data_IF_656457799096
#
_entry.id   IF_656457799096
#
_cell.length_a   1.000
_cell.length_b   1.000
_cell.length_c   1.000
_cell.angle_alpha   90.00
_cell.angle_beta   90.00
_cell.angle_gamma   90.00
#
_symmetry.space_group_name_H-M   'P 1'
#
loop_
_entity.id
_entity.type
_entity.pdbx_description
1 polymer ?
#
# COMPACT_ATOMS: atom_id res chain seq x y z
N UNK A 1 39.08 -58.68 26.61
CA UNK A 1 37.76 -59.04 25.99
C UNK A 1 37.32 -57.48 25.41
N UNK A 2 36.86 -57.30 24.51
CA UNK A 2 36.90 -55.55 24.26
C UNK A 2 35.17 -56.07 24.00
N UNK A 3 34.38 -55.17 24.98
CA UNK A 3 32.75 -54.99 24.64
C UNK A 3 32.79 -54.40 23.09
N UNK A 4 32.23 -54.49 21.93
CA UNK A 4 31.39 -54.04 20.60
C UNK A 4 29.66 -53.67 21.18
N UNK A 5 29.59 -52.56 21.52
CA UNK A 5 28.40 -51.82 21.35
C UNK A 5 28.18 -52.01 20.20
N UNK A 6 26.78 -52.58 19.87
CA UNK A 6 26.21 -51.80 18.64
C UNK A 6 25.53 -50.90 18.91
N UNK A 7 25.99 -49.44 18.09
CA UNK A 7 25.80 -48.34 18.00
C UNK A 7 24.43 -48.42 17.18
N UNK A 8 22.86 -48.40 17.62
CA UNK A 8 22.29 -48.59 17.09
C UNK A 8 21.89 -46.71 16.22
N UNK A 9 22.37 -46.72 15.05
CA UNK A 9 21.70 -45.87 14.27
C UNK A 9 20.37 -45.95 13.83
N UNK A 10 19.66 -45.35 14.95
CA UNK A 10 17.98 -45.13 14.43
C UNK A 10 18.02 -44.09 13.43
N UNK A 11 17.85 -44.47 11.77
CA UNK A 11 17.65 -43.91 10.64
C UNK A 11 16.64 -42.99 10.96
N UNK A 12 16.36 -41.73 11.05
CA UNK A 12 15.68 -41.04 11.25
C UNK A 12 14.76 -40.79 9.60
N UNK A 13 13.98 -41.81 9.83
CA UNK A 13 13.52 -41.82 7.83
C UNK A 13 12.72 -40.26 7.95
N UNK A 14 13.70 -39.75 6.92
CA UNK A 14 13.16 -38.63 5.91
C UNK A 14 11.30 -38.94 5.88
N UNK A 15 10.61 -38.08 6.56
CA UNK A 15 9.15 -37.98 5.97
C UNK A 15 9.09 -37.30 4.76
N UNK A 16 8.74 -38.05 3.81
CA UNK A 16 8.21 -37.63 2.42
C UNK A 16 7.16 -36.43 2.29
N UNK A 17 7.98 -35.13 2.41
CA UNK A 17 6.95 -33.90 2.27
C UNK A 17 6.86 -33.08 1.16
N UNK A 18 5.44 -33.11 0.19
CA UNK A 18 5.31 -32.12 -0.36
C UNK A 18 5.14 -30.85 0.08
N UNK A 19 5.05 -29.59 -1.20
CA UNK A 19 4.62 -28.45 -0.68
C UNK A 19 3.41 -28.07 -1.31
N UNK A 20 2.25 -27.94 -0.81
CA UNK A 20 1.44 -26.93 -1.29
C UNK A 20 0.99 -25.55 -1.28
N UNK A 21 0.57 -25.11 -2.06
CA UNK A 21 0.61 -23.75 -2.01
C UNK A 21 -1.08 -23.22 -1.76
N UNK A 22 -1.36 -22.32 -1.35
CA UNK A 22 -2.63 -21.88 -1.24
C UNK A 22 -2.72 -20.14 -1.28
N UNK A 23 -4.09 -19.90 -1.61
CA UNK A 23 -4.28 -18.40 -1.88
C UNK A 23 -5.58 -18.08 -0.55
N UNK A 24 -5.62 -17.35 0.67
CA UNK A 24 -7.19 -16.99 1.07
C UNK A 24 -7.22 -15.28 0.78
N UNK A 25 -8.51 -14.83 0.69
CA UNK A 25 -8.76 -13.65 0.91
C UNK A 25 -10.03 -13.64 2.09
N UNK A 26 -9.57 -12.30 2.86
CA UNK A 26 -10.35 -12.26 4.18
C UNK A 26 -9.89 -10.69 4.25
N UNK A 27 -10.26 -10.11 5.18
CA UNK A 27 -10.76 -8.94 5.45
C UNK A 27 -9.92 -8.42 7.28
N UNK A 28 -8.63 -7.61 6.91
CA UNK A 28 -7.93 -7.51 7.86
C UNK A 28 -8.74 -7.20 8.98
N UNK A 29 -8.36 -6.89 10.69
CA UNK A 29 -8.64 -6.30 11.50
C UNK A 29 -7.66 -4.81 11.31
N UNK A 30 -8.48 -3.38 12.02
CA UNK A 30 -7.67 -2.59 12.36
C UNK A 30 -6.53 -2.49 13.12
N UNK A 31 -5.24 -1.93 12.85
CA UNK A 31 -4.34 -2.02 13.64
C UNK A 31 -4.60 -0.71 14.93
N UNK A 32 -5.12 0.45 14.59
CA UNK A 32 -5.34 0.54 16.23
C UNK A 32 -6.94 0.30 16.50
N UNK A 33 -7.24 0.25 17.52
CA UNK A 33 -8.48 -0.03 18.23
C UNK A 33 -9.04 1.06 18.68
N UNK A 34 -10.12 1.20 17.92
CA UNK A 34 -11.15 1.95 18.56
C UNK A 34 -12.51 1.31 18.53
N UNK A 35 -13.34 2.50 19.10
CA UNK A 35 -15.03 2.19 19.79
C UNK A 35 -15.30 1.07 17.97
N UNK A 36 -15.87 -0.43 18.35
CA UNK A 36 -16.29 -1.41 17.70
C UNK A 36 -18.14 -0.74 16.75
N UNK A 37 -18.53 0.07 17.32
CA UNK A 37 -19.44 0.61 17.23
C UNK A 37 -19.49 1.99 15.99
N UNK A 38 -18.31 2.22 15.83
CA UNK A 38 -17.76 3.23 14.86
C UNK A 38 -17.67 2.74 13.53
N UNK A 39 -18.67 3.41 12.32
CA UNK A 39 -19.02 3.01 10.99
C UNK A 39 -18.66 3.86 9.89
N UNK A 40 -18.68 5.24 10.48
CA UNK A 40 -18.62 6.24 9.07
C UNK A 40 -17.47 7.14 9.60
N UNK A 41 -17.32 7.69 8.21
CA UNK A 41 -16.39 8.71 9.14
C UNK A 41 -16.61 9.88 7.89
N UNK A 42 -16.29 11.04 7.74
CA UNK A 42 -16.31 12.81 6.76
C UNK A 42 -15.05 13.09 6.94
N UNK A 43 -14.88 14.00 5.83
CA UNK A 43 -13.65 14.33 5.63
C UNK A 43 -14.23 16.10 5.13
N UNK A 44 -13.11 16.50 5.55
CA UNK A 44 -13.04 18.07 5.58
C UNK A 44 -11.22 18.27 4.33
N UNK A 45 -11.69 19.24 3.74
CA UNK A 45 -10.25 19.57 3.36
C UNK A 45 -10.24 21.22 3.27
N UNK A 46 -9.32 21.95 3.90
CA UNK A 46 -8.85 23.53 4.09
C UNK A 46 -7.65 23.65 3.07
N UNK A 47 -7.87 24.60 2.20
CA UNK A 47 -6.81 25.18 1.68
C UNK A 47 -6.31 26.64 2.01
N UNK A 48 -5.36 27.59 1.67
CA UNK A 48 -4.95 28.60 1.68
C UNK A 48 -6.14 29.16 0.35
N UNK A 49 -6.31 30.73 0.95
CA UNK A 49 -7.60 31.66 0.14
C UNK A 49 -7.13 31.15 -1.53
N UNK A 50 -5.95 31.27 -2.14
CA UNK A 50 -4.83 31.58 -2.89
C UNK A 50 -5.10 30.03 -3.68
N UNK A 51 -5.52 29.25 -2.61
CA UNK A 51 -5.54 27.24 -3.62
C UNK A 51 -7.17 27.37 -3.51
N UNK A 52 -8.10 27.83 -2.91
CA UNK A 52 -9.73 27.51 -2.97
C UNK A 52 -10.10 27.50 -4.07
N UNK A 53 -10.07 28.36 -5.02
CA UNK A 53 -10.67 27.90 -6.51
C UNK A 53 -10.18 26.89 -7.08
N UNK A 54 -8.53 26.92 -7.14
CA UNK A 54 -8.11 25.38 -7.74
C UNK A 54 -8.80 23.97 -6.86
N UNK A 55 -8.78 23.99 -5.26
CA UNK A 55 -9.38 23.21 -5.14
C UNK A 55 -10.85 22.83 -4.77
N UNK A 56 -11.79 23.73 -5.14
CA UNK A 56 -13.16 23.47 -5.68
C UNK A 56 -13.37 22.82 -6.71
N UNK A 57 -12.50 23.01 -7.97
CA UNK A 57 -12.68 22.37 -8.74
C UNK A 57 -12.55 20.77 -9.05
N UNK A 58 -11.43 20.46 -7.47
CA UNK A 58 -11.08 19.31 -7.64
C UNK A 58 -11.37 18.09 -7.00
N UNK A 59 -12.36 18.75 -6.16
CA UNK A 59 -13.29 18.00 -4.99
C UNK A 59 -12.10 17.13 -4.39
N UNK A 60 -11.22 17.02 -3.45
CA UNK A 60 -9.96 16.68 -3.18
C UNK A 60 -10.71 15.67 -1.94
N UNK A 61 -11.67 16.17 -0.82
CA UNK A 61 -12.42 15.14 -0.24
C UNK A 61 -12.69 13.60 -0.70
N UNK A 62 -13.59 13.62 -2.12
CA UNK A 62 -13.81 12.42 -2.42
C UNK A 62 -12.95 11.70 -2.90
N UNK A 63 -10.99 11.67 -2.84
CA UNK A 63 -10.54 10.99 -3.43
C UNK A 63 -9.92 10.45 -1.95
N UNK A 64 -10.17 10.86 -0.69
CA UNK A 64 -10.02 10.09 0.44
C UNK A 64 -10.55 8.81 0.71
N UNK A 65 -10.73 7.63 0.71
CA UNK A 65 -11.58 6.05 1.24
C UNK A 65 -10.45 5.73 2.81
N UNK A 66 -11.88 5.20 3.56
CA UNK A 66 -11.17 4.79 4.79
C UNK A 66 -11.99 2.84 3.56
N UNK A 67 -11.44 1.94 3.67
CA UNK A 67 -11.85 0.82 3.55
C UNK A 67 -12.83 0.15 4.31
N UNK A 68 -13.88 -0.51 4.16
CA UNK A 68 -14.98 -0.77 5.07
C UNK A 68 -15.77 0.21 6.05
N UNK A 69 -15.40 1.27 5.28
CA UNK A 69 -16.21 2.35 6.37
C UNK A 69 -17.01 3.11 5.66
N UNK A 70 -18.42 3.47 6.21
CA UNK A 70 -19.05 4.33 5.14
C UNK A 70 -18.52 5.85 5.16
N UNK A 71 -18.74 6.55 4.31
CA UNK A 71 -18.16 8.16 3.85
C UNK A 71 -19.43 8.84 4.11
N UNK A 72 -19.51 9.98 4.74
CA UNK A 72 -20.75 10.85 5.72
C UNK A 72 -20.37 12.22 4.78
N UNK A 73 -21.30 12.82 4.71
CA UNK A 73 -20.81 14.33 4.44
C UNK A 73 -20.18 14.90 5.58
N UNK A 74 -20.94 14.97 6.50
CA UNK A 74 -20.93 15.70 7.93
C UNK A 74 -21.24 14.17 9.41
N UNK A 75 -20.41 15.04 10.42
CA UNK A 75 -20.93 14.02 11.12
C UNK A 75 -20.54 12.76 11.11
N UNK A 76 -19.67 12.40 10.92
CA UNK A 76 -18.94 11.09 10.92
C UNK A 76 -18.57 10.36 12.55
N UNK A 77 -18.39 9.47 12.62
CA UNK A 77 -18.12 8.79 13.48
C UNK A 77 -16.31 9.11 13.94
N UNK A 78 -15.82 9.61 12.59
CA UNK A 78 -14.50 9.68 12.69
C UNK A 78 -13.99 10.88 11.78
N UNK A 79 -13.93 12.24 12.24
CA UNK A 79 -13.52 13.36 11.30
C UNK A 79 -12.30 13.55 11.01
N UNK A 80 -11.74 13.73 9.46
CA UNK A 80 -10.76 13.90 8.96
C UNK A 80 -10.58 15.28 8.61
N UNK A 81 -10.21 16.00 9.65
CA UNK A 81 -9.82 17.37 8.83
C UNK A 81 -8.17 17.54 7.89
N UNK A 82 -8.20 17.69 6.68
CA UNK A 82 -7.05 18.28 5.96
C UNK A 82 -6.94 19.48 5.69
N UNK A 83 -5.77 20.03 5.83
CA UNK A 83 -4.58 21.61 5.55
C UNK A 83 -3.77 21.44 4.68
N UNK A 84 -4.66 21.68 3.51
CA UNK A 84 -3.30 22.12 2.18
C UNK A 84 -2.56 23.31 2.42
N UNK A 85 -1.31 23.37 2.22
CA UNK A 85 -0.70 24.82 1.93
C UNK A 85 -0.61 24.52 0.95
N UNK A 86 0.55 26.35 0.24
CA UNK A 86 0.61 26.38 -1.22
C UNK A 86 1.89 25.87 -1.39
N UNK A 87 1.39 25.65 -3.40
CA UNK A 87 2.56 25.40 -4.19
C UNK A 87 3.38 26.46 -3.86
N UNK A 88 4.88 26.01 -3.68
CA UNK A 88 5.52 27.23 -4.05
C UNK A 88 6.48 26.84 -4.42
N UNK A 89 6.92 27.56 -5.93
CA UNK A 89 8.18 27.41 -6.69
C UNK A 89 9.39 28.01 -5.66
N UNK A 90 10.64 27.31 -5.81
CA UNK A 90 11.87 28.25 -4.70
C UNK A 90 12.92 28.39 -6.26
N UNK A 91 12.65 27.74 -7.20
CA UNK A 91 13.67 27.98 -8.58
C UNK A 91 13.24 27.42 -10.03
N UNK A 92 13.79 27.83 -10.37
CA UNK A 92 13.65 27.82 -11.97
C UNK A 92 14.93 27.79 -12.43
N UNK A 93 15.45 26.99 -13.27
CA UNK A 93 16.77 27.23 -14.21
C UNK A 93 16.26 26.10 -15.62
N UNK A 94 17.39 26.38 -16.24
CA UNK A 94 17.34 25.74 -17.79
C UNK A 94 18.78 25.00 -17.83
N UNK A 95 18.36 23.42 -18.16
CA UNK A 95 19.03 22.20 -18.33
C UNK A 95 19.29 22.67 -19.72
N UNK A 96 20.47 21.44 -19.89
CA UNK A 96 20.54 21.05 -21.48
C UNK A 96 20.86 19.21 -21.13
N UNK A 97 20.61 18.37 -22.31
CA UNK A 97 20.99 17.37 -22.15
C UNK A 97 21.30 17.03 -23.54
N UNK A 98 22.34 16.46 -23.51
CA UNK A 98 23.30 16.23 -25.03
C UNK A 98 23.14 15.11 -25.21
N UNK A 99 22.44 14.85 -26.69
CA UNK A 99 22.19 13.14 -26.86
C UNK A 99 23.55 13.16 -28.10
N UNK A 100 24.16 11.79 -28.34
CA UNK A 100 25.46 11.85 -29.26
C UNK A 100 24.95 10.19 -30.26
N UNK A 101 24.83 9.87 -31.26
CA UNK A 101 24.63 9.33 -32.38
C UNK A 101 25.95 8.28 -32.72
N UNK A 102 25.87 7.27 -31.88
CA UNK A 102 27.13 6.29 -32.55
C UNK A 102 26.67 5.19 -33.65
N UNK A 103 27.63 5.35 -34.69
CA UNK A 103 27.88 4.51 -35.87
C UNK A 103 27.78 2.48 -35.31
N UNK A 104 27.74 1.75 -35.89
CA UNK A 104 28.04 0.37 -35.70
C UNK A 104 29.76 -0.07 -34.64
N UNK A 105 30.45 0.93 -35.48
CA UNK A 105 32.27 1.14 -34.58
C UNK A 105 32.54 1.95 -33.89
N UNK A 106 31.40 2.42 -32.69
CA UNK A 106 31.14 2.90 -31.84
C UNK A 106 31.53 4.43 -32.27
N UNK A 107 31.68 5.26 -33.39
CA UNK A 107 32.00 6.55 -34.01
C UNK A 107 31.09 7.25 -33.63
N UNK A 108 31.45 8.63 -32.72
CA UNK A 108 30.27 9.80 -33.10
C UNK A 108 29.90 10.19 -34.09
N UNK A 109 28.78 10.21 -34.46
CA UNK A 109 28.55 10.65 -35.96
C UNK A 109 27.36 11.50 -36.17
N UNK A 110 26.97 12.24 -34.60
CA UNK A 110 26.35 13.16 -34.92
C UNK A 110 25.74 13.73 -33.18
N UNK A 111 25.46 15.11 -32.98
CA UNK A 111 25.50 15.22 -31.50
C UNK A 111 23.97 16.28 -31.88
N UNK A 112 23.02 16.35 -30.87
CA UNK A 112 21.96 17.28 -30.57
C UNK A 112 21.59 17.55 -29.41
N UNK A 113 21.65 18.42 -29.21
CA UNK A 113 21.44 19.61 -27.82
C UNK A 113 19.79 19.77 -27.55
N UNK A 114 19.45 19.51 -26.74
CA UNK A 114 18.01 19.71 -25.85
C UNK A 114 17.93 20.47 -24.67
N UNK A 115 17.29 21.54 -24.81
CA UNK A 115 16.92 22.21 -23.93
C UNK A 115 15.73 21.80 -22.78
N UNK A 116 15.77 21.69 -21.62
CA UNK A 116 14.48 22.05 -20.78
C UNK A 116 14.72 22.38 -19.72
N UNK A 117 13.44 23.17 -19.15
CA UNK A 117 13.31 23.87 -17.72
C UNK A 117 12.96 23.09 -17.16
N UNK A 118 13.71 23.48 -15.86
CA UNK A 118 13.57 22.79 -14.39
C UNK A 118 12.70 23.66 -13.36
N UNK A 119 11.43 23.14 -12.65
CA UNK A 119 11.28 23.94 -11.72
C UNK A 119 11.14 23.26 -10.31
N UNK A 120 11.86 23.23 -9.32
CA UNK A 120 11.89 23.31 -8.36
C UNK A 120 11.03 23.97 -7.03
N UNK A 121 10.23 23.16 -6.89
CA UNK A 121 8.62 23.65 -5.83
C UNK A 121 8.65 22.58 -4.61
N UNK A 122 7.90 23.05 -3.83
CA UNK A 122 7.60 22.65 -2.41
C UNK A 122 5.90 22.84 -2.00
N UNK A 123 5.76 21.55 -1.35
CA UNK A 123 4.03 21.91 -1.09
C UNK A 123 4.16 20.77 0.26
N UNK A 124 2.80 21.52 1.41
CA UNK A 124 3.03 21.16 2.56
C UNK A 124 1.24 20.64 2.44
N UNK A 125 1.38 19.04 3.40
CA UNK A 125 -0.31 19.07 3.71
C UNK A 125 -0.35 17.90 4.67
N UNK A 126 -1.43 18.29 5.72
CA UNK A 126 -1.19 17.60 7.23
C UNK A 126 -2.73 17.04 6.88
N UNK A 127 -2.94 16.22 8.16
CA UNK A 127 -3.93 15.65 8.53
C UNK A 127 -4.48 15.76 9.96
N UNK A 128 -5.63 16.11 10.00
CA UNK A 128 -5.67 15.58 11.84
C UNK A 128 -6.83 14.85 11.43
N UNK A 129 -7.25 13.34 12.54
CA UNK A 129 -8.21 12.79 12.62
C UNK A 129 -8.66 13.03 14.64
N UNK A 130 -9.93 13.21 14.62
CA UNK A 130 -10.58 12.93 15.68
C UNK A 130 -11.80 12.31 15.59
N UNK A 131 -12.41 11.70 16.99
CA UNK A 131 -13.36 11.19 16.93
C UNK A 131 -14.93 11.85 17.01
N UNK A 132 -16.21 11.50 17.15
CA UNK A 132 -17.12 12.51 17.10
C UNK A 132 -17.13 13.17 18.60
N UNK A 133 -16.50 12.65 19.41
CA UNK A 133 -16.37 13.61 20.60
C UNK A 133 -15.95 14.93 20.22
N UNK A 134 -14.51 14.55 19.28
CA UNK A 134 -13.45 15.70 19.50
C UNK A 134 -12.30 15.39 19.88
N UNK A 135 -12.48 14.18 20.55
CA UNK A 135 -10.50 13.35 21.11
C UNK A 135 -10.24 13.03 19.96
N UNK A 136 -9.07 13.74 20.04
CA UNK A 136 -7.75 13.63 19.42
C UNK A 136 -7.54 12.01 19.07
N UNK A 137 -7.37 11.15 17.83
CA UNK A 137 -7.08 10.13 17.86
C UNK A 137 -5.33 10.05 17.00
N UNK A 138 -4.89 11.01 15.89
CA UNK A 138 -3.64 10.70 14.94
C UNK A 138 -3.68 11.97 14.47
N UNK A 139 -2.17 12.30 14.41
CA UNK A 139 -1.70 13.60 13.54
C UNK A 139 -1.15 12.97 12.28
N UNK A 140 -1.05 13.41 10.75
CA UNK A 140 -0.64 12.66 9.63
C UNK A 140 0.32 13.95 8.93
N UNK A 141 1.68 13.61 8.93
CA UNK A 141 1.82 14.77 7.68
C UNK A 141 2.11 14.15 6.33
N UNK A 142 1.63 14.25 5.71
CA UNK A 142 1.33 14.05 4.62
C UNK A 142 2.03 14.73 3.12
N UNK A 143 2.51 15.80 3.13
CA UNK A 143 3.85 16.45 2.32
C UNK A 143 4.39 17.36 3.16
N UNK A 144 5.91 17.19 3.15
CA UNK A 144 6.56 18.37 4.09
C UNK A 144 7.26 19.22 3.16
N UNK A 145 7.25 20.59 3.21
CA UNK A 145 7.94 21.32 2.68
C UNK A 145 9.73 21.26 2.67
N UNK A 146 10.13 20.34 3.41
CA UNK A 146 11.45 20.03 3.51
C UNK A 146 11.95 19.27 1.96
N UNK A 147 10.75 18.36 1.78
CA UNK A 147 11.05 17.49 0.51
C UNK A 147 10.61 18.46 -1.11
N UNK A 148 11.60 18.59 -1.39
CA UNK A 148 11.54 19.43 -2.80
C UNK A 148 11.61 18.20 -4.03
N UNK A 149 10.24 18.86 -4.92
CA UNK A 149 10.25 18.38 -5.76
C UNK A 149 10.47 18.83 -7.35
N UNK A 150 10.75 18.25 -8.31
CA UNK A 150 10.96 18.94 -9.28
C UNK A 150 10.04 19.16 -11.13
N UNK A 151 9.82 19.64 -11.30
CA UNK A 151 9.47 19.59 -12.72
C UNK A 151 9.89 19.80 -13.28
N UNK A 152 9.87 19.00 -14.46
CA UNK A 152 10.82 18.98 -16.25
C UNK A 152 9.74 19.41 -17.46
N UNK A 153 9.99 20.75 -18.19
CA UNK A 153 9.49 21.23 -19.10
C UNK A 153 9.62 19.94 -20.12
N UNK A 154 9.10 19.88 -21.20
CA UNK A 154 9.32 19.41 -22.39
C UNK A 154 10.82 19.81 -23.03
N UNK A 155 11.59 18.99 -24.08
CA UNK A 155 12.47 19.59 -24.49
C UNK A 155 12.40 20.27 -25.92
N UNK A 156 13.14 20.96 -25.86
CA UNK A 156 13.31 22.01 -26.85
C UNK A 156 14.54 21.84 -27.81
N UNK A 157 14.79 22.36 -28.99
CA UNK A 157 16.25 22.72 -29.81
C UNK A 157 16.93 23.79 -29.93
N UNK A 158 15.87 24.76 -28.83
CA UNK A 158 15.91 26.33 -29.01
C UNK A 158 15.94 26.78 -27.44
N UNK A 159 17.28 27.03 -26.99
CA UNK A 159 17.32 27.25 -25.65
C UNK A 159 16.49 28.69 -25.15
N UNK A 160 16.08 29.52 -25.99
CA UNK A 160 15.56 30.64 -25.75
C UNK A 160 13.44 30.05 -25.33
N UNK A 161 13.42 28.79 -26.39
CA UNK A 161 12.01 28.31 -25.88
C UNK A 161 11.89 27.66 -24.73
N UNK A 162 12.84 26.59 -23.99
CA UNK A 162 12.92 26.10 -23.18
C UNK A 162 12.83 27.46 -21.58
N UNK A 163 13.37 28.94 -21.93
CA UNK A 163 14.06 29.97 -21.32
C UNK A 163 12.24 30.36 -20.69
N UNK A 164 11.31 30.76 -21.75
CA UNK A 164 10.46 31.31 -21.75
C UNK A 164 8.99 29.86 -21.22
N UNK A 165 9.20 29.04 -21.29
CA UNK A 165 8.01 27.74 -21.22
C UNK A 165 7.26 28.15 -19.76
N UNK A 166 8.00 28.16 -18.51
CA UNK A 166 7.10 28.57 -17.53
C UNK A 166 6.57 29.69 -17.45
N UNK A 167 7.11 31.07 -17.64
CA UNK A 167 6.35 32.23 -17.94
C UNK A 167 4.94 31.87 -19.01
N UNK A 168 5.38 31.35 -19.94
CA UNK A 168 3.62 31.22 -20.66
C UNK A 168 2.70 30.16 -19.86
N UNK A 169 3.61 29.43 -19.43
CA UNK A 169 2.52 27.97 -19.42
C UNK A 169 2.25 27.99 -17.59
N UNK A 170 2.59 29.17 -16.89
CA UNK A 170 2.78 29.14 -15.70
C UNK A 170 1.50 28.49 -14.83
N UNK A 171 0.37 28.90 -15.29
CA UNK A 171 -0.80 28.51 -14.98
C UNK A 171 -1.09 27.27 -14.69
N UNK A 172 -1.00 26.48 -15.79
CA UNK A 172 -1.50 25.71 -16.55
C UNK A 172 -0.43 24.44 -15.74
N UNK A 173 1.03 24.92 -15.80
CA UNK A 173 1.58 24.20 -14.80
C UNK A 173 1.70 24.01 -13.58
N UNK A 174 1.20 24.72 -12.68
CA UNK A 174 0.75 25.38 -11.39
C UNK A 174 -0.18 24.39 -11.11
N UNK A 175 -1.07 24.61 -12.01
CA UNK A 175 -2.32 23.56 -11.71
C UNK A 175 -2.62 22.06 -11.52
N UNK A 176 -1.57 21.62 -12.45
CA UNK A 176 -1.30 20.80 -12.73
C UNK A 176 -0.51 19.97 -12.21
N UNK A 177 1.02 20.35 -11.41
CA UNK A 177 1.61 20.16 -10.21
C UNK A 177 0.83 20.33 -8.93
N UNK A 178 -0.27 20.77 -8.81
CA UNK A 178 -0.87 21.12 -7.37
C UNK A 178 -1.98 19.83 -7.66
N UNK A 179 -2.21 19.54 -8.76
CA UNK A 179 -3.12 18.35 -8.94
C UNK A 179 -2.45 16.94 -8.24
N UNK A 180 -1.32 17.16 -8.79
CA UNK A 180 -0.48 15.54 -8.84
C UNK A 180 0.04 15.63 -7.07
N UNK A 181 0.28 16.61 -6.40
CA UNK A 181 0.76 17.09 -5.05
C UNK A 181 -0.38 15.97 -4.04
N UNK A 182 -1.71 16.60 -4.72
CA UNK A 182 -2.87 16.93 -3.73
C UNK A 182 -3.49 15.10 -3.93
N UNK A 183 -3.70 14.84 -4.95
CA UNK A 183 -3.83 13.32 -5.48
C UNK A 183 -2.88 12.88 -4.77
N UNK A 184 -1.40 12.99 -4.70
CA UNK A 184 -0.57 11.77 -3.77
C UNK A 184 -0.91 12.03 -2.34
N UNK A 185 -0.87 13.19 -1.72
CA UNK A 185 -1.53 13.16 -0.51
C UNK A 185 -3.22 12.78 0.46
N UNK A 186 -3.76 12.81 -0.91
CA UNK A 186 -5.29 11.81 -0.65
C UNK A 186 -4.66 10.28 -0.58
N UNK A 187 -4.12 10.11 -1.64
CA UNK A 187 -3.60 8.69 -1.67
C UNK A 187 -3.23 7.79 -0.75
N UNK A 188 -1.79 8.38 0.01
CA UNK A 188 -1.27 8.72 0.75
C UNK A 188 -1.92 8.25 2.49
N UNK A 189 -2.93 9.61 2.54
CA UNK A 189 -3.26 9.37 3.60
C UNK A 189 -4.65 8.11 3.75
N UNK A 190 -5.22 7.79 2.56
CA UNK A 190 -6.06 6.75 2.48
C UNK A 190 -5.34 5.86 2.64
N UNK A 191 -4.43 5.42 2.13
CA UNK A 191 -3.47 3.88 2.79
C UNK A 191 -3.27 3.93 3.93
N UNK A 192 -2.94 5.09 4.58
CA UNK A 192 -2.12 5.25 5.95
C UNK A 192 -3.27 4.78 7.41
N UNK A 193 -4.73 5.52 6.82
CA UNK A 193 -5.79 5.40 7.76
C UNK A 193 -6.52 4.03 7.29
N UNK A 194 -6.63 3.74 6.02
CA UNK A 194 -7.38 2.31 5.74
C UNK A 194 -6.25 1.17 6.57
N UNK A 195 -4.76 1.31 6.86
CA UNK A 195 -3.93 -0.10 7.45
C UNK A 195 -4.13 0.74 8.83
N UNK A 196 -4.06 1.82 9.74
CA UNK A 196 -4.63 1.81 10.92
C UNK A 196 -6.17 1.64 11.35
N UNK A 197 -7.18 1.67 10.66
CA UNK A 197 -8.63 1.76 11.03
C UNK A 197 -9.43 1.17 9.88
N UNK A 198 -9.28 0.80 9.12
CA UNK A 198 -10.10 0.22 8.11
C UNK A 198 -9.72 -1.48 7.92
N UNK A 199 -10.53 -1.86 7.50
CA UNK A 199 -11.37 -3.39 6.99
C UNK A 199 -10.26 -3.85 5.68
N UNK A 200 -9.45 -3.48 5.49
CA UNK A 200 -8.64 -4.06 4.10
C UNK A 200 -9.08 -5.56 3.80
N UNK A 201 -9.29 -5.71 2.41
CA UNK A 201 -9.25 -7.01 1.61
C UNK A 201 -7.40 -7.37 1.22
N UNK A 202 -7.59 -8.17 2.02
CA UNK A 202 -5.96 -8.83 1.57
C UNK A 202 -6.51 -10.19 1.21
N UNK A 203 -5.35 -10.87 0.23
CA UNK A 203 -4.78 -11.71 -0.35
C UNK A 203 -3.78 -12.66 0.12
N UNK A 204 -4.11 -13.70 0.95
CA UNK A 204 -2.57 -13.87 1.59
C UNK A 204 -2.63 -14.86 0.86
N UNK A 205 -0.87 -15.27 0.13
CA UNK A 205 -0.32 -16.65 -0.60
C UNK A 205 0.96 -16.91 0.50
N UNK A 206 0.66 -18.44 0.89
CA UNK A 206 1.15 -18.85 2.02
C UNK A 206 1.56 -20.52 1.33
N UNK A 207 2.09 -21.44 2.15
CA UNK A 207 2.10 -22.58 1.68
C UNK A 207 2.10 -23.85 3.29
N UNK A 208 1.83 -24.76 2.63
CA UNK A 208 1.87 -25.69 3.79
C UNK A 208 2.82 -27.12 3.67
N UNK A 209 3.41 -28.12 4.23
CA UNK A 209 4.09 -29.15 3.83
C UNK A 209 2.96 -30.04 4.04
N UNK A 210 2.76 -30.74 3.21
CA UNK A 210 2.24 -31.89 3.45
C UNK A 210 2.74 -33.45 2.99
N UNK A 211 2.05 -34.38 4.06
CA UNK A 211 2.72 -35.93 4.08
C UNK A 211 2.20 -36.52 2.96
N UNK A 212 2.91 -36.76 1.77
CA UNK A 212 2.99 -37.60 0.69
C UNK A 212 3.22 -39.35 0.72
N UNK A 213 4.18 -39.45 1.69
CA UNK A 213 4.10 -40.79 1.85
C UNK A 213 2.48 -41.78 2.77
N UNK A 214 1.68 -42.38 1.40
CA UNK A 214 0.60 -43.35 2.34
C UNK A 214 1.31 -44.08 3.22
N UNK A 215 2.73 -44.61 3.63
CA UNK A 215 2.81 -45.17 4.54
C UNK A 215 3.21 -44.87 5.90
N UNK A 216 3.14 -43.30 5.76
CA UNK A 216 3.14 -42.40 7.59
C UNK A 216 1.85 -43.04 7.97
N UNK A 217 2.17 -43.53 9.27
CA UNK A 217 1.25 -43.41 10.59
C UNK A 217 0.05 -42.11 10.56
N UNK A 218 0.20 -41.20 10.49
CA UNK A 218 -0.61 -39.92 10.52
C UNK A 218 -1.37 -39.54 8.71
N UNK A 219 -0.84 -40.33 8.05
CA UNK A 219 -1.27 -40.23 6.70
C UNK A 219 -2.74 -40.02 6.08
N UNK A 220 -3.70 -40.88 6.82
CA UNK A 220 -4.96 -40.86 6.77
C UNK A 220 -5.35 -39.35 7.59
N UNK A 221 -5.37 -39.58 8.83
CA UNK A 221 -5.89 -38.33 9.67
C UNK A 221 -5.29 -37.03 9.17
N UNK A 222 -3.76 -37.06 8.69
CA UNK A 222 -3.65 -36.02 8.13
C UNK A 222 -4.22 -35.46 6.86
N UNK A 223 -4.54 -35.96 5.86
CA UNK A 223 -5.20 -36.03 4.49
C UNK A 223 -6.46 -35.37 5.09
N UNK A 224 -7.19 -36.00 5.86
CA UNK A 224 -8.46 -35.58 6.40
C UNK A 224 -8.61 -34.22 6.83
N UNK A 225 -7.72 -33.78 7.86
CA UNK A 225 -7.43 -32.39 8.39
C UNK A 225 -7.34 -31.48 7.51
N UNK A 226 -6.55 -31.95 6.47
CA UNK A 226 -5.76 -30.98 5.27
C UNK A 226 -7.12 -30.89 4.06
N UNK A 227 -7.77 -31.53 3.67
CA UNK A 227 -8.77 -31.72 3.01
C UNK A 227 -10.36 -30.87 3.83
N UNK A 228 -10.26 -30.96 4.76
CA UNK A 228 -11.39 -30.12 5.82
C UNK A 228 -10.60 -28.30 5.71
N UNK A 229 -9.75 -27.95 5.74
CA UNK A 229 -8.72 -27.26 6.08
C UNK A 229 -8.75 -26.40 4.55
N UNK A 230 -8.59 -27.48 3.43
CA UNK A 230 -8.25 -26.75 2.43
C UNK A 230 -9.69 -26.26 1.14
N UNK A 231 -10.75 -26.76 1.69
CA UNK A 231 -12.20 -26.59 1.32
C UNK A 231 -12.77 -24.84 2.40
N UNK A 232 -12.44 -25.13 3.46
CA UNK A 232 -13.02 -23.91 4.19
C UNK A 232 -12.14 -22.90 3.97
N UNK A 233 -10.64 -22.86 3.51
CA UNK A 233 -9.79 -21.58 2.96
C UNK A 233 -9.90 -21.45 1.68
N UNK A 234 -10.35 -22.32 0.60
CA UNK A 234 -10.87 -21.86 -0.37
C UNK A 234 -12.45 -21.15 -0.67
N UNK A 235 -12.83 -21.44 0.91
CA UNK A 235 -14.33 -20.78 0.32
C UNK A 235 -14.55 -19.62 1.14
N UNK A 236 -13.57 -18.98 1.35
CA UNK A 236 -13.47 -17.64 2.18
C UNK A 236 -13.51 -16.53 1.31
N UNK A 237 -13.92 -15.52 1.67
CA UNK A 237 -14.34 -14.22 0.98
C UNK A 237 -14.24 -13.35 1.77
N UNK A 238 -13.87 -12.09 0.96
CA UNK A 238 -13.52 -10.92 2.27
C UNK A 238 -15.16 -10.24 2.65
N UNK A 239 -16.37 -10.87 2.18
CA UNK A 239 -17.65 -10.23 2.32
C UNK A 239 -18.69 -11.13 3.40
N UNK A 240 -17.87 -12.59 3.56
CA UNK A 240 -18.40 -13.62 4.38
C UNK A 240 -17.88 -13.50 6.07
N UNK A 241 -18.36 -13.89 7.03
CA UNK A 241 -18.54 -13.57 8.59
C UNK A 241 -17.11 -15.02 8.89
N UNK A 242 -15.97 -14.69 9.07
CA UNK A 242 -15.06 -15.81 9.65
C UNK A 242 -15.25 -16.55 10.60
N UNK A 243 -16.86 -16.16 11.43
CA UNK A 243 -16.70 -17.26 12.83
C UNK A 243 -17.57 -18.51 11.99
N UNK A 244 -18.25 -18.79 10.95
CA UNK A 244 -18.57 -19.99 10.34
C UNK A 244 -17.02 -20.70 9.84
N UNK A 245 -16.16 -20.00 9.27
CA UNK A 245 -15.17 -20.60 9.00
C UNK A 245 -13.79 -21.38 10.40
N UNK A 246 -14.39 -20.28 11.73
CA UNK A 246 -13.12 -21.03 12.77
C UNK A 246 -13.63 -22.10 13.29
N UNK A 247 -15.46 -22.11 13.16
CA UNK A 247 -16.16 -23.53 13.14
C UNK A 247 -15.24 -24.95 12.70
N UNK A 248 -15.30 -24.84 11.26
CA UNK A 248 -15.17 -25.60 10.52
C UNK A 248 -13.86 -25.95 10.53
N UNK A 249 -12.97 -24.95 10.61
CA UNK A 249 -11.48 -25.21 10.87
C UNK A 249 -11.29 -26.17 12.45
N UNK A 250 -12.00 -26.00 13.33
CA UNK A 250 -11.65 -26.68 14.89
C UNK A 250 -11.47 -28.38 15.05
N UNK A 251 -12.16 -28.90 13.82
CA UNK A 251 -11.13 -30.33 14.10
C UNK A 251 -10.06 -30.08 13.37
N UNK A 252 -9.49 -29.84 12.39
CA UNK A 252 -8.12 -29.24 11.43
C UNK A 252 -7.14 -28.87 12.56
N UNK A 253 -7.69 -28.03 13.03
CA UNK A 253 -6.80 -27.16 14.35
C UNK A 253 -6.56 -28.09 15.50
N UNK A 254 -7.61 -28.79 16.22
CA UNK A 254 -7.40 -29.43 16.93
C UNK A 254 -6.41 -30.70 16.26
N UNK A 255 -6.44 -31.14 15.57
CA UNK A 255 -5.55 -32.67 15.28
C UNK A 255 -4.07 -31.73 15.06
N UNK A 256 -3.93 -30.84 13.91
CA UNK A 256 -2.53 -29.91 14.28
C UNK A 256 -1.85 -29.79 15.24
N UNK A 257 -2.28 -29.09 16.22
CA UNK A 257 -2.29 -29.10 17.81
C UNK A 257 -1.76 -30.47 18.59
N UNK A 258 -2.55 -31.32 18.36
CA UNK A 258 -2.30 -32.54 18.90
C UNK A 258 -1.26 -32.97 18.17
N UNK A 259 -1.05 -33.41 16.77
CA UNK A 259 0.54 -33.71 16.26
C UNK A 259 1.64 -33.01 16.73
N UNK A 260 1.74 -31.46 16.86
CA UNK A 260 2.46 -30.77 17.43
C UNK A 260 2.91 -31.05 18.93
N UNK A 261 2.19 -31.57 19.35
CA UNK A 261 2.64 -32.20 20.91
C UNK A 261 3.13 -32.96 20.94
N UNK A 262 3.17 -34.07 20.03
CA UNK A 262 3.64 -35.35 19.91
C UNK A 262 5.14 -35.68 19.10
N UNK A 263 5.13 -34.40 18.49
CA UNK A 263 7.01 -34.74 17.81
C UNK A 263 7.68 -33.54 17.88
#
# INVERSE_FOLDING_TARGET
MLLLFPLALTAQKSVDLDKYRFSVQYRSLPKIRIDSTYRTYNVEVEGTKLMEPLLKDMSPEKLVMLEGWRKLAEDGHISIKINLGDLLPEGVSVKERVVTTKNRDGVITGTKTYYYQEVVYTFSANASITDYKGMHIMDEELASRVNKQVYRSPEFTIRALAEGYFVVNSLTVTKQLLQNCVNRAMHHLSERISDNFGFREVTANDYMWIIDSRKHPEYAAYRQAFRVMNEVLFSMNPSSSIEGAKEQLKPAIDYFEKIKKNY
#
